data_IF_928706740055
#
_entry.id   IF_928706740055
#
_cell.length_a   1.000
_cell.length_b   1.000
_cell.length_c   1.000
_cell.angle_alpha   90.00
_cell.angle_beta   90.00
_cell.angle_gamma   90.00
#
_symmetry.space_group_name_H-M   'P 1'
#
loop_
_entity.id
_entity.type
_entity.pdbx_description
1 polymer ?
#
# COMPACT_ATOMS: atom_id res chain seq x y z
N UNK A 1 -3.62 13.30 -9.49
CA UNK A 1 -3.59 13.24 -8.01
C UNK A 1 -3.60 12.77 -7.16
N UNK A 2 -3.53 13.77 -5.44
CA UNK A 2 -3.29 13.80 -4.82
C UNK A 2 -3.17 12.38 -3.96
N UNK A 3 -2.68 12.95 -2.66
CA UNK A 3 -2.24 11.37 -2.08
C UNK A 3 -3.02 10.49 -1.50
N UNK A 4 -4.70 11.47 -0.99
CA UNK A 4 -5.49 10.79 -0.46
C UNK A 4 -6.56 9.83 -1.89
N UNK A 5 -6.20 10.36 -2.85
CA UNK A 5 -6.88 9.90 -4.55
C UNK A 5 -5.81 8.33 -4.32
N UNK A 6 -5.08 8.23 -4.57
CA UNK A 6 -3.70 6.95 -4.54
C UNK A 6 -4.33 6.29 -3.28
N UNK A 7 -4.19 6.75 -2.45
CA UNK A 7 -4.35 5.74 -0.97
C UNK A 7 -6.10 5.16 -0.89
N UNK A 8 -6.96 5.87 -1.79
CA UNK A 8 -8.09 5.29 -1.69
C UNK A 8 -8.38 4.11 -2.68
N UNK A 9 -7.41 4.61 -3.99
CA UNK A 9 -7.80 3.78 -5.26
C UNK A 9 -6.97 2.46 -4.73
N UNK A 10 -5.48 2.50 -3.61
CA UNK A 10 -4.80 1.41 -3.85
C UNK A 10 -5.42 0.74 -2.84
N UNK A 11 -6.02 0.77 -1.61
CA UNK A 11 -6.74 0.01 -0.79
C UNK A 11 -7.99 -0.76 -1.42
N UNK A 12 -8.65 0.05 -2.49
CA UNK A 12 -9.81 -0.68 -3.39
C UNK A 12 -9.23 -1.81 -4.29
N UNK A 13 -8.06 -1.23 -4.55
CA UNK A 13 -7.21 -2.39 -5.62
C UNK A 13 -6.56 -4.02 -4.45
N UNK A 14 -6.54 -3.53 -3.26
CA UNK A 14 -5.74 -4.61 -2.60
C UNK A 14 -7.38 -5.57 -2.25
N UNK A 15 -8.19 -4.60 -1.96
CA UNK A 15 -9.53 -5.53 -1.71
C UNK A 15 -10.18 -6.27 -2.74
N UNK A 16 -10.38 -5.45 -3.86
CA UNK A 16 -10.44 -6.55 -5.38
C UNK A 16 -9.56 -7.62 -5.11
N UNK A 17 -7.92 -7.30 -5.01
CA UNK A 17 -7.21 -8.51 -5.49
C UNK A 17 -7.27 -9.97 -4.04
N UNK A 18 -7.88 -9.25 -3.07
CA UNK A 18 -8.49 -10.25 -1.38
C UNK A 18 -9.46 -10.81 -2.36
N UNK A 19 -10.80 -10.30 -2.95
CA UNK A 19 -12.19 -11.07 -3.31
C UNK A 19 -11.79 -11.89 -4.71
N UNK A 20 -10.95 -12.09 -5.56
CA UNK A 20 -10.25 -12.50 -6.63
C UNK A 20 -10.12 -13.55 -6.52
N UNK A 21 -10.45 -15.09 -6.93
CA UNK A 21 -9.92 -16.59 -7.21
C UNK A 21 -8.41 -16.13 -7.75
N UNK A 22 -7.89 -17.55 -7.38
CA UNK A 22 -6.16 -17.51 -7.46
C UNK A 22 -5.57 -17.40 -9.35
N UNK A 23 -6.27 -17.64 -9.03
CA UNK A 23 -6.13 -17.20 -11.41
C UNK A 23 -6.00 -16.10 -11.67
N UNK A 24 -6.99 -14.93 -11.18
CA UNK A 24 -7.40 -13.74 -11.66
C UNK A 24 -6.04 -12.77 -10.48
N UNK A 25 -5.55 -13.06 -9.74
CA UNK A 25 -5.05 -13.09 -8.38
C UNK A 25 -3.77 -11.57 -8.91
N UNK A 26 -2.90 -12.55 -10.03
CA UNK A 26 -1.76 -11.85 -10.72
C UNK A 26 -2.46 -10.22 -10.99
N UNK A 27 -3.10 -9.91 -11.81
CA UNK A 27 -3.23 -9.03 -12.26
C UNK A 27 -3.77 -7.89 -11.47
N UNK A 28 -4.81 -8.74 -10.25
CA UNK A 28 -5.16 -7.74 -9.49
C UNK A 28 -3.37 -6.83 -8.29
N UNK A 29 -2.92 -8.09 -8.51
CA UNK A 29 -1.67 -7.60 -7.61
C UNK A 29 -0.70 -6.76 -8.33
N UNK A 30 -0.98 -6.47 -9.58
CA UNK A 30 -0.45 -5.42 -10.91
C UNK A 30 -0.82 -3.91 -10.50
N UNK A 31 -1.84 -4.10 -10.20
CA UNK A 31 -2.91 -2.56 -10.09
C UNK A 31 -2.43 -2.34 -8.59
N UNK A 32 -2.60 -2.92 -7.59
CA UNK A 32 -1.80 -2.96 -6.41
C UNK A 32 -0.33 -2.55 -5.92
N UNK A 33 0.34 -2.76 -7.10
CA UNK A 33 1.87 -2.40 -7.46
C UNK A 33 1.94 -1.09 -8.40
N UNK A 34 1.27 -0.97 -9.19
CA UNK A 34 0.93 0.06 -9.79
C UNK A 34 0.66 1.50 -9.08
N UNK A 35 -0.49 1.36 -8.33
CA UNK A 35 -0.65 2.64 -6.74
C UNK A 35 0.44 2.52 -5.77
N UNK A 36 1.09 1.24 -5.35
CA UNK A 36 2.12 1.66 -4.58
C UNK A 36 3.35 2.40 -5.21
N UNK A 37 3.96 1.72 -6.05
CA UNK A 37 4.71 2.57 -6.85
C UNK A 37 4.50 4.08 -6.86
N UNK A 38 3.43 4.65 -7.34
CA UNK A 38 2.90 5.86 -7.11
C UNK A 38 2.86 6.86 -6.20
N UNK A 39 2.31 6.38 -4.84
CA UNK A 39 2.37 6.58 -3.94
C UNK A 39 3.46 6.50 -3.27
N UNK A 40 4.63 5.59 -2.98
CA UNK A 40 6.22 6.07 -3.09
C UNK A 40 6.73 7.03 -3.61
N UNK A 41 6.70 7.75 -5.23
CA UNK A 41 7.19 8.73 -5.99
C UNK A 41 6.52 9.70 -5.70
N UNK A 42 5.09 9.78 -5.07
CA UNK A 42 4.81 10.92 -4.73
C UNK A 42 5.17 11.72 -2.98
N UNK A 43 5.61 10.47 -2.23
CA UNK A 43 6.21 10.77 -1.26
C UNK A 43 7.32 10.98 -0.85
N UNK A 44 8.14 10.48 -1.68
CA UNK A 44 9.68 11.09 -1.83
C UNK A 44 9.30 12.54 -2.71
N UNK A 45 8.71 12.96 -3.61
CA UNK A 45 8.99 14.51 -3.69
C UNK A 45 8.44 15.38 -2.68
N UNK A 46 7.31 14.99 -1.72
CA UNK A 46 7.21 15.49 -0.39
C UNK A 46 7.69 15.96 0.83
N UNK A 47 8.86 14.56 0.79
CA UNK A 47 9.93 14.78 1.40
C UNK A 47 9.44 13.48 2.94
N UNK A 48 8.26 12.94 2.77
CA UNK A 48 7.79 12.19 3.55
C UNK A 48 8.34 10.92 3.44
N UNK A 49 8.87 10.35 4.52
CA UNK A 49 9.01 8.58 4.59
C UNK A 49 8.26 7.81 3.71
N UNK A 50 8.87 6.54 2.88
CA UNK A 50 7.72 5.51 2.40
C UNK A 50 6.58 4.72 3.04
N UNK A 51 6.93 4.91 4.57
CA UNK A 51 6.16 4.62 5.41
C UNK A 51 5.67 5.19 6.29
N UNK A 52 4.62 5.45 6.60
CA UNK A 52 4.16 5.93 8.22
C UNK A 52 4.83 5.41 9.21
N UNK A 53 5.68 6.16 10.08
CA UNK A 53 6.25 5.62 11.73
C UNK A 53 5.28 4.57 12.37
N UNK A 54 4.38 4.52 12.29
CA UNK A 54 3.62 4.14 13.31
C UNK A 54 3.59 2.29 12.48
N UNK A 55 3.75 2.14 11.29
CA UNK A 55 3.89 0.73 10.41
C UNK A 55 5.77 0.31 11.15
N UNK A 56 6.35 1.29 11.54
CA UNK A 56 7.56 0.59 12.52
C UNK A 56 7.29 -0.27 13.61
N UNK A 57 6.78 0.57 14.39
CA UNK A 57 6.21 0.57 16.00
C UNK A 57 5.45 -1.14 16.09
N UNK A 58 4.52 -1.41 15.51
CA UNK A 58 3.80 -2.29 15.75
C UNK A 58 4.76 -3.57 15.43
N UNK A 59 5.75 -3.76 14.78
CA UNK A 59 6.81 -4.77 14.81
C UNK A 59 7.38 -5.04 16.14
N UNK A 60 7.81 -3.94 16.76
CA UNK A 60 8.42 -3.96 18.25
C UNK A 60 7.98 -4.39 19.46
N UNK A 61 6.11 -3.62 19.05
CA UNK A 61 4.83 -3.95 20.04
C UNK A 61 4.90 -5.68 20.36
N UNK A 62 5.43 -6.58 19.50
CA UNK A 62 5.07 -8.37 20.27
C UNK A 62 6.51 -9.41 20.82
N UNK A 63 7.76 -8.03 20.88
CA UNK A 63 8.71 -9.28 21.63
C UNK A 63 8.93 -8.75 23.10
N UNK A 64 8.15 -8.64 23.89
CA UNK A 64 8.28 -8.45 25.32
C UNK A 64 7.63 -9.03 26.07
N UNK A 65 7.21 -10.10 25.85
CA UNK A 65 7.66 -11.19 27.51
C UNK A 65 7.91 -13.14 26.53
#
# INVERSE_FOLDING_TARGET
MDLNHLLYHHQLSIMRAASLPAVARADAFRLVKHYQTRIDRLRDKMGVSSYPDWCGAAVQAGTAS
#
